data_IF_877821536061
#
_entry.id   IF_877821536061
#
_cell.length_a   1.000
_cell.length_b   1.000
_cell.length_c   1.000
_cell.angle_alpha   90.00
_cell.angle_beta   90.00
_cell.angle_gamma   90.00
#
_symmetry.space_group_name_H-M   'P 1'
#
loop_
_entity.id
_entity.type
_entity.pdbx_description
1 polymer ?
#
# COMPACT_ATOMS: atom_id res chain seq x y z
N UNK A 1 5.88 -4.75 4.85
CA UNK A 1 5.01 -4.18 6.16
C UNK A 1 3.30 -4.64 5.86
N UNK A 2 2.69 -4.59 6.87
CA UNK A 2 1.51 -4.27 7.09
C UNK A 2 1.18 -3.56 8.25
N UNK A 3 -0.03 -2.70 7.98
CA UNK A 3 -0.46 -1.95 8.98
C UNK A 3 -2.15 -1.73 8.60
N UNK A 4 -2.78 -0.82 9.43
CA UNK A 4 -4.04 -0.60 9.39
C UNK A 4 -3.70 0.85 8.67
N UNK A 5 -4.78 1.28 7.27
CA UNK A 5 -5.43 2.45 6.91
C UNK A 5 -6.39 3.32 7.43
N UNK A 6 -6.14 4.11 8.10
CA UNK A 6 -7.46 5.30 8.80
C UNK A 6 -7.83 6.41 7.62
N UNK A 7 -8.40 6.18 7.18
CA UNK A 7 -8.87 7.54 5.71
C UNK A 7 -9.81 8.23 7.00
N UNK A 8 -10.04 9.63 7.63
CA UNK A 8 -10.89 10.46 8.47
C UNK A 8 -11.88 11.21 7.80
N UNK A 9 -10.85 11.40 6.50
CA UNK A 9 -11.78 13.05 5.64
C UNK A 9 -13.17 11.56 5.35
N UNK A 10 -12.73 9.99 4.48
CA UNK A 10 -13.59 9.36 4.43
C UNK A 10 -14.43 8.34 5.05
N UNK A 11 -14.14 8.71 6.10
CA UNK A 11 -14.11 7.48 7.83
C UNK A 11 -14.39 6.05 6.95
N UNK A 12 -12.85 5.60 6.48
CA UNK A 12 -13.31 4.34 5.86
C UNK A 12 -11.53 3.68 6.55
N UNK A 13 -11.71 2.75 6.61
CA UNK A 13 -10.36 1.49 7.09
C UNK A 13 -9.73 0.66 6.01
N UNK A 14 -8.87 0.80 5.83
CA UNK A 14 -8.30 -0.60 5.08
C UNK A 14 -7.30 -1.42 5.67
N UNK A 15 -6.84 -2.62 5.56
CA UNK A 15 -5.99 -3.47 5.91
C UNK A 15 -4.50 -3.41 4.82
N UNK A 16 -4.02 -2.73 4.82
CA UNK A 16 -2.62 -2.70 4.32
C UNK A 16 -1.41 -3.84 4.20
N UNK A 17 -1.40 -4.36 3.39
CA UNK A 17 0.37 -5.28 3.08
C UNK A 17 1.18 -4.88 1.53
N UNK A 18 2.21 -4.69 2.55
CA UNK A 18 3.09 -4.19 1.38
C UNK A 18 3.99 -5.02 0.93
N UNK A 19 4.86 -5.63 -0.02
CA UNK A 19 5.82 -6.79 -0.36
C UNK A 19 6.98 -5.52 -1.49
N UNK A 20 7.91 -6.03 -1.05
CA UNK A 20 9.41 -5.43 -1.91
C UNK A 20 10.24 -6.42 -2.23
N UNK A 21 10.46 -6.92 -3.36
CA UNK A 21 11.41 -7.81 -4.01
C UNK A 21 12.19 -7.12 -4.70
N UNK A 22 13.36 -6.39 -3.78
CA UNK A 22 14.70 -5.52 -4.77
C UNK A 22 15.51 -6.46 -5.24
N UNK A 23 15.59 -7.35 -5.45
CA UNK A 23 16.18 -8.37 -5.97
C UNK A 23 15.95 -8.52 -7.65
N UNK A 24 14.64 -8.68 -7.60
CA UNK A 24 13.77 -8.88 -8.79
C UNK A 24 13.03 -7.53 -9.54
N UNK A 25 13.27 -6.47 -8.52
CA UNK A 25 12.13 -4.81 -8.56
C UNK A 25 11.69 -5.12 -9.22
N UNK A 26 10.56 -5.31 -7.95
CA UNK A 26 9.15 -5.62 -7.77
C UNK A 26 8.71 -5.21 -7.10
N UNK A 27 7.53 -4.66 -6.42
CA UNK A 27 6.94 -4.15 -5.16
C UNK A 27 5.21 -4.66 -5.71
N UNK A 28 4.76 -4.96 -4.30
CA UNK A 28 3.25 -5.92 -4.09
C UNK A 28 2.88 -4.50 -3.23
N UNK A 29 1.74 -3.99 -3.89
CA UNK A 29 0.29 -2.94 -2.46
C UNK A 29 -0.85 -4.26 -2.79
N UNK A 30 -1.31 -4.66 -1.16
CA UNK A 30 -2.25 -5.02 -1.50
C UNK A 30 -3.24 -3.92 -0.32
N UNK A 31 -4.51 -3.99 -0.16
CA UNK A 31 -5.42 -3.70 0.25
C UNK A 31 -6.75 -4.25 0.34
N UNK A 32 -6.80 -4.51 1.79
CA UNK A 32 -8.65 -4.41 2.11
C UNK A 32 -9.48 -3.56 2.44
N UNK A 33 -10.49 -2.88 1.49
CA UNK A 33 -11.38 -1.74 1.41
C UNK A 33 -12.36 -2.51 1.57
N UNK A 34 -13.41 -1.90 2.66
CA UNK A 34 -14.85 -2.18 2.35
C UNK A 34 -15.12 -3.85 1.65
N UNK A 35 -14.13 -4.87 2.26
CA UNK A 35 -14.65 -6.18 2.02
C UNK A 35 -14.22 -6.42 0.66
N UNK A 36 -13.33 -5.59 -0.62
CA UNK A 36 -12.86 -6.06 -1.63
C UNK A 36 -11.54 -5.99 -1.42
N UNK A 37 -10.78 -7.04 -1.74
CA UNK A 37 -8.93 -6.63 -1.99
C UNK A 37 -8.81 -6.19 -3.54
N UNK A 38 -7.97 -5.37 -3.50
CA UNK A 38 -7.19 -4.59 -3.87
C UNK A 38 -5.64 -5.13 -4.13
N UNK A 39 -4.94 -5.13 -5.26
CA UNK A 39 -3.95 -5.64 -5.68
C UNK A 39 -3.25 -5.02 -6.70
N UNK A 40 -1.78 -3.89 -6.46
CA UNK A 40 -1.60 -3.52 -7.62
C UNK A 40 0.11 -4.63 -7.36
N UNK A 41 1.13 -4.60 -8.60
CA UNK A 41 1.75 -5.50 -8.60
C UNK A 41 2.57 -4.42 -9.48
N UNK A 42 3.94 -4.05 -9.06
CA UNK A 42 4.57 -2.96 -9.67
C UNK A 42 6.19 -3.69 -9.92
N UNK A 43 6.33 -3.57 -11.18
CA UNK A 43 7.14 -4.38 -12.18
C UNK A 43 8.10 -3.31 -12.80
N UNK A 44 9.29 -2.51 -11.72
CA UNK A 44 9.93 -1.64 -12.37
C UNK A 44 11.16 -2.33 -13.18
N UNK A 45 11.76 -2.88 -13.68
CA UNK A 45 11.94 -3.84 -14.91
C UNK A 45 11.45 -3.89 -16.03
N UNK A 46 9.91 -4.21 -16.23
CA UNK A 46 8.91 -4.02 -17.30
C UNK A 46 8.60 -2.46 -17.01
N UNK A 47 9.02 -1.23 -16.25
CA UNK A 47 7.92 -0.13 -15.59
C UNK A 47 6.39 -0.73 -16.33
N UNK A 48 6.03 -1.58 -15.61
CA UNK A 48 4.23 -1.67 -15.83
C UNK A 48 3.83 -1.90 -14.24
N UNK A 49 2.36 -1.69 -13.91
CA UNK A 49 1.91 -2.24 -12.68
C UNK A 49 0.74 -3.18 -13.50
N UNK A 50 0.33 -4.05 -12.72
CA UNK A 50 -0.41 -5.23 -12.89
C UNK A 50 -1.26 -4.87 -11.79
N UNK A 51 -2.66 -4.81 -11.97
CA UNK A 51 -4.27 -4.06 -10.73
C UNK A 51 -4.96 -5.05 -11.32
N UNK A 52 -5.48 -5.56 -10.05
CA UNK A 52 -6.62 -6.61 -9.84
C UNK A 52 -7.78 -6.50 -8.74
N UNK A 53 -8.69 -6.82 -9.19
CA UNK A 53 -9.82 -6.48 -7.74
C UNK A 53 -10.44 -7.72 -7.36
N UNK A 54 -10.85 -7.82 -6.18
CA UNK A 54 -10.91 -9.13 -5.67
C UNK A 54 -12.27 -8.87 -4.78
N UNK A 55 -13.55 -9.11 -4.90
CA UNK A 55 -14.67 -9.35 -4.08
C UNK A 55 -14.82 -10.58 -2.70
N UNK A 56 -14.19 -11.15 -2.92
CA UNK A 56 -13.99 -12.66 -2.18
C UNK A 56 -12.20 -12.71 -1.85
N UNK A 57 -12.05 -11.15 -0.71
CA UNK A 57 -10.79 -11.68 -0.21
C UNK A 57 -10.77 -12.91 0.45
N UNK A 58 -9.12 -13.34 0.28
CA UNK A 58 -9.16 -14.74 0.63
C UNK A 58 -9.10 -16.32 0.14
N UNK A 59 -10.35 -15.89 -0.82
CA UNK A 59 -10.73 -17.46 -2.18
C UNK A 59 -9.16 -17.39 -2.62
N UNK A 60 -8.92 -19.00 -3.19
CA UNK A 60 -7.96 -18.55 -4.26
C UNK A 60 -8.29 -18.62 -5.53
N UNK A 61 -7.25 -17.87 -6.70
CA UNK A 61 -7.98 -16.83 -7.39
C UNK A 61 -8.78 -18.26 -8.83
N UNK A 62 -8.43 -19.36 -8.34
CA UNK A 62 -9.24 -20.12 -9.21
C UNK A 62 -11.16 -20.43 -9.04
N UNK A 63 -11.06 -19.60 -7.90
CA UNK A 63 -12.54 -19.49 -7.02
C UNK A 63 -13.00 -18.38 -6.91
N UNK A 64 -12.63 -17.63 -7.92
CA UNK A 64 -12.96 -16.22 -8.00
C UNK A 64 -12.28 -15.59 -9.33
N UNK A 65 -13.23 -15.97 -10.46
CA UNK A 65 -12.53 -15.77 -11.80
C UNK A 65 -13.24 -14.54 -12.23
N UNK A 66 -13.68 -13.76 -11.43
CA UNK A 66 -13.98 -11.69 -11.68
C UNK A 66 -12.44 -11.42 -11.12
N UNK A 67 -11.76 -11.62 -10.59
CA UNK A 67 -10.63 -11.35 -10.09
C UNK A 67 -9.40 -11.36 -11.45
N UNK A 68 -9.80 -12.07 -12.64
CA UNK A 68 -9.06 -12.26 -13.76
C UNK A 68 -9.47 -11.59 -14.62
N UNK A 69 -10.78 -11.03 -14.77
CA UNK A 69 -11.86 -10.06 -15.31
C UNK A 69 -11.28 -8.85 -15.24
N UNK A 70 -11.07 -8.74 -14.03
CA UNK A 70 -10.89 -7.58 -13.52
C UNK A 70 -9.12 -7.37 -13.62
N UNK A 71 -7.93 -7.84 -14.19
CA UNK A 71 -6.90 -7.52 -13.89
C UNK A 71 -6.37 -7.12 -15.10
N UNK A 72 -5.51 -5.89 -15.09
CA UNK A 72 -5.36 -4.66 -15.83
C UNK A 72 -3.62 -4.99 -16.13
N UNK A 73 -2.82 -4.50 -16.80
CA UNK A 73 -1.69 -4.15 -16.91
C UNK A 73 -1.45 -2.93 -17.54
N UNK A 74 -1.05 -2.34 -16.85
CA UNK A 74 -1.25 -0.56 -17.24
C UNK A 74 0.99 -0.21 -17.40
N UNK A 75 1.13 0.91 -18.27
CA UNK A 75 2.60 1.30 -17.84
C UNK A 75 2.45 2.21 -16.91
N UNK A 76 3.98 2.18 -15.45
CA UNK A 76 3.61 2.65 -14.78
C UNK A 76 3.25 4.53 -14.56
N UNK A 77 3.94 4.99 -15.89
CA UNK A 77 3.45 6.35 -16.23
C UNK A 77 2.21 6.82 -16.36
N UNK A 78 1.09 5.76 -16.90
CA UNK A 78 -0.28 5.70 -16.76
C UNK A 78 -0.62 5.74 -15.73
N UNK A 79 -0.46 4.48 -14.92
CA UNK A 79 -1.22 4.28 -13.65
C UNK A 79 -1.08 5.68 -13.16
N UNK A 80 -2.99 5.65 -12.49
CA UNK A 80 -2.97 6.28 -11.91
C UNK A 80 -4.06 5.44 -10.31
N UNK A 81 -3.49 5.22 -9.74
CA UNK A 81 -3.63 4.43 -8.22
C UNK A 81 -4.80 5.24 -7.78
N UNK A 82 -6.45 5.18 -8.26
CA UNK A 82 -7.52 5.84 -7.77
C UNK A 82 -8.35 4.95 -6.86
N UNK A 83 -7.64 3.91 -6.26
CA UNK A 83 -8.79 3.67 -5.68
C UNK A 83 -7.47 3.24 -3.96
N UNK A 84 -6.68 3.52 -3.79
CA UNK A 84 -5.61 3.68 -2.68
C UNK A 84 -4.92 5.22 -2.79
N UNK A 85 -4.65 5.57 -1.94
CA UNK A 85 -4.30 7.01 -1.42
C UNK A 85 -2.52 7.12 -1.82
N UNK A 86 -2.18 5.70 -1.91
CA UNK A 86 -0.81 5.17 -1.79
C UNK A 86 -0.27 4.29 -2.69
N UNK A 87 0.73 4.64 -3.37
CA UNK A 87 1.38 3.63 -4.30
C UNK A 87 2.84 3.54 -4.29
N UNK A 88 3.28 3.12 -5.30
CA UNK A 88 4.89 3.28 -5.34
C UNK A 88 5.53 4.17 -5.71
N UNK A 89 6.63 5.04 -5.74
CA UNK A 89 6.93 5.56 -6.87
C UNK A 89 7.41 5.40 -7.92
N UNK A 90 6.85 5.82 -8.83
CA UNK A 90 7.74 6.10 -10.36
C UNK A 90 8.02 7.09 -10.90
N UNK A 91 8.82 7.62 -12.21
CA UNK A 91 9.38 8.68 -12.80
C UNK A 91 8.42 9.07 -13.55
N UNK A 92 7.58 9.81 -13.27
CA UNK A 92 6.23 10.68 -14.12
C UNK A 92 7.18 11.43 -15.98
N UNK A 93 8.53 11.90 -15.14
CA UNK A 93 9.56 12.37 -16.16
C UNK A 93 10.37 11.83 -17.46
N UNK A 94 10.64 10.21 -17.54
CA UNK A 94 11.42 9.48 -17.78
C UNK A 94 11.04 7.97 -17.90
N UNK A 95 10.02 7.20 -18.80
CA UNK A 95 10.13 6.46 -19.01
C UNK A 95 11.80 5.60 -19.23
N UNK A 96 12.07 4.61 -18.40
CA UNK A 96 13.24 3.50 -18.41
C UNK A 96 13.92 4.08 -17.28
N UNK A 97 13.71 4.62 -16.36
CA UNK A 97 14.58 4.88 -14.73
C UNK A 97 13.57 4.85 -13.71
N UNK A 98 12.25 4.00 -13.25
CA UNK A 98 11.61 3.96 -12.31
C UNK A 98 12.52 3.34 -11.62
N UNK A 99 12.96 3.79 -10.10
CA UNK A 99 13.51 2.95 -9.58
C UNK A 99 12.93 2.72 -7.94
N UNK A 100 12.87 1.63 -7.22
CA UNK A 100 12.15 1.25 -6.52
C UNK A 100 12.31 2.24 -5.50
N UNK A 101 11.60 2.24 -4.06
CA UNK A 101 11.77 2.81 -3.10
C UNK A 101 12.60 1.34 -2.34
N UNK A 102 13.63 2.19 -1.89
CA UNK A 102 14.25 1.93 -0.15
C UNK A 102 13.26 0.94 0.54
N UNK A 103 13.52 0.25 1.13
CA UNK A 103 12.67 -0.19 2.85
C UNK A 103 12.58 1.09 3.26
N UNK A 104 13.57 2.23 3.65
CA UNK A 104 13.17 3.52 4.39
C UNK A 104 12.31 4.27 3.59
N UNK A 105 12.31 4.44 2.25
CA UNK A 105 11.72 5.42 1.54
C UNK A 105 9.84 4.52 1.43
N UNK A 106 10.11 3.48 1.31
CA UNK A 106 8.92 2.74 1.28
C UNK A 106 8.07 2.77 2.61
N UNK A 107 8.77 3.15 3.41
CA UNK A 107 7.73 3.60 4.78
C UNK A 107 7.22 4.90 4.44
N UNK A 108 6.02 4.73 3.63
CA UNK A 108 5.98 5.99 2.67
C UNK A 108 5.62 7.66 3.25
N UNK A 109 5.91 7.92 4.13
CA UNK A 109 5.63 9.05 5.01
C UNK A 109 6.63 8.99 5.93
N UNK A 110 8.10 8.78 6.32
CA UNK A 110 9.34 9.38 6.86
C UNK A 110 10.23 8.24 7.50
N UNK A 111 10.27 6.92 7.47
CA UNK A 111 11.45 5.66 7.87
C UNK A 111 11.06 5.92 9.41
N UNK A 112 11.67 4.78 10.14
CA UNK A 112 11.93 4.83 11.60
C UNK A 112 11.99 6.40 12.27
N UNK A 113 11.76 7.62 11.86
CA UNK A 113 12.47 8.43 12.33
C UNK A 113 11.59 9.56 12.53
N UNK A 114 10.39 9.45 11.62
CA UNK A 114 9.81 10.59 11.45
C UNK A 114 8.26 10.12 11.72
N UNK A 115 8.20 8.96 12.24
CA UNK A 115 7.14 8.40 12.77
C UNK A 115 7.61 8.60 14.49
N UNK A 116 6.49 9.26 15.60
CA UNK A 116 6.36 9.21 16.97
C UNK A 116 5.89 8.00 17.32
N UNK A 117 6.87 7.55 18.47
CA UNK A 117 6.32 6.02 19.16
C UNK A 117 5.10 7.12 19.84
N UNK A 118 3.92 6.38 20.42
CA UNK A 118 2.74 6.79 21.07
C UNK A 118 2.72 5.90 22.61
N UNK A 119 2.67 4.57 21.96
CA UNK A 119 2.45 3.64 22.75
C UNK A 119 2.39 2.38 22.65
N UNK A 120 2.74 1.29 23.59
CA UNK A 120 2.08 -0.45 23.29
C UNK A 120 0.32 -0.48 22.86
N UNK A 121 0.32 -1.38 22.44
CA UNK A 121 -1.18 -1.01 22.23
C UNK A 121 -1.74 -2.74 21.52
N UNK A 122 -2.77 -3.60 22.48
CA UNK A 122 -3.17 -5.10 22.40
C UNK A 122 -4.83 -4.39 22.37
N UNK A 123 -5.30 -4.80 21.10
CA UNK A 123 -6.91 -4.51 21.20
C UNK A 123 -7.44 -5.06 19.80
N UNK A 124 -8.28 -4.67 19.35
CA UNK A 124 -8.98 -4.91 18.22
C UNK A 124 -8.68 -4.56 16.84
N UNK A 125 -7.70 -3.05 17.13
CA UNK A 125 -6.92 -3.03 16.25
C UNK A 125 -5.74 -3.52 15.62
N UNK A 126 -5.24 -3.79 16.74
CA UNK A 126 -4.08 -4.96 16.67
C UNK A 126 -4.37 -6.32 16.73
N UNK A 127 -5.79 -7.05 16.61
CA UNK A 127 -6.37 -7.99 16.28
C UNK A 127 -5.31 -8.88 17.40
N UNK A 128 -5.90 -8.08 18.85
CA UNK A 128 -5.40 -9.16 20.02
C UNK A 128 -3.52 -9.18 19.81
N UNK A 129 -2.48 -9.10 19.38
CA UNK A 129 -1.36 -9.31 18.87
C UNK A 129 -0.78 -7.93 19.86
N UNK A 130 0.40 -8.07 20.31
CA UNK A 130 0.93 -6.83 20.97
C UNK A 130 1.72 -6.33 20.33
N UNK A 131 1.50 -5.03 19.65
CA UNK A 131 2.27 -4.13 18.84
C UNK A 131 2.62 -2.64 19.39
N UNK A 132 3.64 -2.20 19.09
CA UNK A 132 4.03 -1.09 19.11
C UNK A 132 3.34 0.18 18.01
N UNK A 133 2.42 0.93 19.08
CA UNK A 133 1.80 1.77 18.10
C UNK A 133 2.64 3.54 17.89
N UNK A 134 3.25 3.76 16.42
CA UNK A 134 3.93 5.03 16.13
C UNK A 134 2.39 5.56 15.20
N UNK A 135 2.77 7.52 15.30
CA UNK A 135 1.99 8.22 14.21
C UNK A 135 3.04 9.26 13.62
N UNK A 136 2.98 9.42 12.87
CA UNK A 136 2.73 10.21 11.55
C UNK A 136 2.39 11.22 10.50
N UNK A 137 3.18 12.17 10.01
CA UNK A 137 1.97 13.05 9.23
C UNK A 137 2.53 12.55 7.48
N UNK A 138 1.62 12.66 6.70
CA UNK A 138 2.27 12.14 5.51
C UNK A 138 1.65 13.54 4.67
N UNK A 139 2.45 13.96 3.58
CA UNK A 139 1.84 15.01 2.56
C UNK A 139 1.86 14.25 1.22
N UNK A 140 0.53 14.35 1.08
CA UNK A 140 0.35 14.02 -0.24
C UNK A 140 0.13 14.90 -1.37
N UNK A 141 1.14 15.14 -2.86
CA UNK A 141 0.65 16.28 -3.83
C UNK A 141 -0.42 15.83 -4.62
N UNK A 142 -0.65 14.56 -4.57
CA UNK A 142 -1.82 14.19 -5.81
C UNK A 142 -3.19 14.94 -5.01
N UNK A 143 -3.61 15.29 -4.08
CA UNK A 143 -4.49 15.68 -3.24
C UNK A 143 -4.57 16.96 -2.48
N UNK A 144 -2.99 17.46 -2.70
CA UNK A 144 -2.58 18.99 -2.14
C UNK A 144 -2.93 18.71 -0.12
N UNK A 145 -3.09 17.70 0.22
CA UNK A 145 -3.48 17.09 1.58
C UNK A 145 -2.31 16.51 3.03
N UNK A 146 -2.54 16.93 3.95
CA UNK A 146 -1.88 16.52 4.88
C UNK A 146 -2.44 15.35 5.57
N UNK A 147 -2.02 13.94 5.30
CA UNK A 147 -2.99 12.82 6.19
C UNK A 147 -1.79 12.55 7.89
N UNK A 148 -2.94 12.00 8.64
CA UNK A 148 -2.65 11.17 9.79
C UNK A 148 -2.01 10.39 9.33
N UNK A 149 -0.69 9.15 9.60
CA UNK A 149 -0.94 7.92 9.51
C UNK A 149 -0.96 7.22 11.10
N UNK A 150 -1.05 6.15 11.65
CA UNK A 150 -1.02 4.92 12.49
C UNK A 150 -0.44 3.95 11.92
N UNK A 151 0.83 3.34 12.36
CA UNK A 151 1.45 1.87 12.16
C UNK A 151 1.54 1.51 13.59
N UNK A 152 0.60 0.47 13.58
CA UNK A 152 1.04 -1.00 14.75
C UNK A 152 2.38 -1.73 14.06
N UNK A 153 3.30 -1.89 14.97
CA UNK A 153 4.32 -2.72 14.96
C UNK A 153 4.10 -3.66 15.71
N UNK A 154 4.09 -5.09 15.23
CA UNK A 154 4.40 -6.35 15.97
C UNK A 154 5.87 -6.84 15.81
N UNK A 155 6.29 -6.80 17.00
CA UNK A 155 7.66 -7.40 16.74
C UNK A 155 7.78 -8.87 16.52
#
# INVERSE_FOLDING_TARGET
>A
MKYEWIDLVHNQTAWIEEYFDSENLRAKLSAVLRGQKIVNIYDYFRETVTSYSSDRPGAKPSLDPESQENCEITEMADFHGTQLPFGFKYRDDRPHRSRMDSSHEALHFGGPYRARFLREATGEETRHLPANLFESCAYDKSEHATYRMRYYWSA
#
